data_IF_555977899474
#
_entry.id   IF_555977899474
#
_cell.length_a   1.000
_cell.length_b   1.000
_cell.length_c   1.000
_cell.angle_alpha   90.00
_cell.angle_beta   90.00
_cell.angle_gamma   90.00
#
_symmetry.space_group_name_H-M   'P 1'
#
loop_
_entity.id
_entity.type
_entity.pdbx_description
1 polymer ?
#
# COMPACT_ATOMS: atom_id res chain seq x y z
N UNK A 1 23.25 -25.05 20.22
CA UNK A 1 22.51 -23.51 20.40
C UNK A 1 23.40 -22.81 19.30
N UNK A 2 22.91 -22.54 18.10
CA UNK A 2 23.25 -21.59 17.31
C UNK A 2 21.94 -20.16 16.70
N UNK A 3 22.81 -19.31 17.73
CA UNK A 3 21.48 -18.20 16.92
C UNK A 3 21.09 -17.66 15.15
N UNK A 4 19.68 -17.75 15.57
CA UNK A 4 19.07 -17.12 13.89
C UNK A 4 19.43 -16.04 14.33
N UNK A 5 20.19 -15.27 13.38
CA UNK A 5 20.33 -14.14 13.12
C UNK A 5 19.44 -13.79 12.28
N UNK A 6 17.93 -13.01 12.42
CA UNK A 6 17.32 -11.80 12.12
C UNK A 6 17.77 -11.34 10.76
N UNK A 7 17.62 -11.51 9.72
CA UNK A 7 17.99 -10.75 8.57
C UNK A 7 16.95 -10.11 8.55
N UNK A 8 16.50 -8.81 8.88
CA UNK A 8 15.85 -8.22 8.66
C UNK A 8 16.53 -7.24 7.67
N UNK A 9 16.53 -7.95 6.03
CA UNK A 9 16.86 -7.29 5.37
C UNK A 9 15.74 -5.62 5.46
N UNK A 10 16.16 -4.97 5.42
CA UNK A 10 15.50 -3.88 5.29
C UNK A 10 15.10 -3.22 3.68
N UNK A 11 13.74 -3.99 3.58
CA UNK A 11 13.85 -4.05 2.30
C UNK A 11 13.15 -2.30 2.30
N UNK A 12 13.70 -1.56 1.12
CA UNK A 12 14.26 -0.01 1.74
C UNK A 12 13.40 -0.18 0.06
N UNK A 13 12.10 0.48 0.19
CA UNK A 13 11.52 1.33 -0.92
C UNK A 13 11.91 1.94 -1.85
N UNK A 14 11.49 2.38 -2.52
CA UNK A 14 12.31 3.89 -3.45
C UNK A 14 10.63 4.51 -3.37
N UNK A 15 11.16 5.52 -2.68
CA UNK A 15 10.08 6.64 -2.32
C UNK A 15 10.21 7.75 -3.82
N UNK A 16 9.29 8.22 -4.00
CA UNK A 16 8.62 8.88 -5.62
C UNK A 16 7.80 9.35 -5.94
N UNK A 17 7.67 10.50 -6.53
CA UNK A 17 6.14 11.58 -6.60
C UNK A 17 5.66 11.00 -8.27
N UNK A 18 6.78 9.74 -9.16
CA UNK A 18 6.43 9.31 -9.97
C UNK A 18 5.69 7.45 -10.02
N UNK A 19 4.03 7.65 -10.29
CA UNK A 19 3.64 6.56 -9.99
C UNK A 19 3.63 5.94 -10.80
N UNK A 20 4.55 4.15 -10.72
CA UNK A 20 5.03 3.68 -11.56
C UNK A 20 4.09 3.34 -12.79
N UNK A 21 4.64 2.69 -13.88
CA UNK A 21 3.74 1.82 -14.61
C UNK A 21 2.71 0.80 -14.33
N UNK A 22 3.10 0.25 -13.83
CA UNK A 22 2.66 -1.00 -13.39
C UNK A 22 1.17 -0.84 -11.75
N UNK A 23 1.99 0.29 -11.88
CA UNK A 23 0.41 0.38 -10.26
C UNK A 23 -0.81 1.35 -11.28
N UNK A 24 -1.65 0.35 -11.37
CA UNK A 24 -2.71 0.86 -12.20
C UNK A 24 -3.91 0.56 -10.79
N UNK A 25 -4.04 0.11 -10.14
CA UNK A 25 -4.73 -0.23 -8.93
C UNK A 25 -4.43 0.22 -7.11
N UNK A 26 -5.14 0.34 -6.24
CA UNK A 26 -4.71 0.90 -5.46
C UNK A 26 -5.52 0.28 -4.17
N UNK A 27 -5.24 -0.30 -2.81
CA UNK A 27 -6.19 -0.46 -1.38
C UNK A 27 -6.27 0.44 -0.79
N UNK A 28 -7.86 0.41 -0.44
CA UNK A 28 -7.89 1.71 0.25
C UNK A 28 -7.87 0.71 2.04
N UNK A 29 -6.56 1.46 2.49
CA UNK A 29 -6.59 0.90 4.18
C UNK A 29 -7.16 1.98 5.32
N UNK A 30 -8.35 2.77 4.94
CA UNK A 30 -9.09 3.57 6.10
C UNK A 30 -9.18 2.17 6.95
N UNK A 31 -9.67 2.69 8.67
CA UNK A 31 -10.28 1.78 9.38
C UNK A 31 -11.50 2.23 9.74
N UNK A 32 -12.60 1.41 9.23
CA UNK A 32 -14.01 1.30 9.22
C UNK A 32 -14.71 0.98 10.62
N UNK A 33 -13.76 0.46 11.59
CA UNK A 33 -14.19 -0.07 12.93
C UNK A 33 -13.12 -0.85 13.78
N UNK A 34 -13.68 -1.80 14.06
CA UNK A 34 -13.14 -3.04 14.95
C UNK A 34 -13.43 -4.14 14.92
N UNK A 35 -13.00 -5.41 15.20
CA UNK A 35 -13.91 -6.67 15.03
C UNK A 35 -14.34 -7.07 16.28
N UNK A 36 -15.21 -7.85 16.34
CA UNK A 36 -15.35 -8.66 18.20
C UNK A 36 -14.17 -8.62 19.13
N UNK A 37 -13.00 -9.11 18.45
CA UNK A 37 -11.78 -8.84 19.44
C UNK A 37 -11.22 -7.47 19.61
N UNK A 38 -11.77 -6.50 19.33
CA UNK A 38 -11.43 -5.26 19.60
C UNK A 38 -10.22 -4.78 18.62
N UNK A 39 -9.40 -5.17 17.54
CA UNK A 39 -8.87 -4.93 16.63
C UNK A 39 -9.40 -4.07 15.83
N UNK A 40 -8.66 -2.98 14.75
CA UNK A 40 -8.89 -2.37 13.88
C UNK A 40 -9.52 -2.99 12.48
N UNK A 41 -10.39 -2.72 12.10
CA UNK A 41 -10.87 -3.47 10.69
C UNK A 41 -10.62 -2.11 9.75
N UNK A 42 -9.72 -2.54 8.68
CA UNK A 42 -9.55 -1.63 7.65
C UNK A 42 -10.85 -2.25 6.22
N UNK A 43 -11.11 -1.26 5.40
CA UNK A 43 -11.99 -1.34 4.22
C UNK A 43 -11.69 -2.08 3.51
N UNK A 44 -10.33 -2.18 2.72
CA UNK A 44 -9.77 -3.29 1.84
C UNK A 44 -10.55 -2.92 0.99
N UNK A 45 -11.34 -2.48 0.34
CA UNK A 45 -11.52 -2.22 -1.34
C UNK A 45 -10.88 -2.16 -2.18
N UNK A 46 -10.72 -2.23 -3.44
CA UNK A 46 -9.54 -2.07 -4.22
C UNK A 46 -9.89 -1.28 -5.46
N UNK A 47 -9.92 -0.29 -5.63
CA UNK A 47 -9.98 0.86 -6.67
C UNK A 47 -9.06 0.83 -7.56
N UNK A 48 -9.46 1.10 -8.86
CA UNK A 48 -8.87 1.69 -9.96
C UNK A 48 -7.59 3.15 -9.20
N UNK A 49 -6.27 3.00 -9.91
CA UNK A 49 -5.37 4.57 -9.51
C UNK A 49 -6.01 5.98 -9.97
N UNK A 50 -6.19 5.77 -11.05
CA UNK A 50 -7.38 7.06 -11.52
C UNK A 50 -8.68 7.80 -10.45
N UNK A 51 -8.83 6.72 -9.41
CA UNK A 51 -9.99 7.06 -8.56
C UNK A 51 -9.51 7.34 -7.36
N UNK A 52 -9.56 8.57 -7.16
CA UNK A 52 -9.28 8.96 -5.09
C UNK A 52 -10.07 9.00 -4.41
N UNK A 53 -11.14 8.85 -4.60
CA UNK A 53 -12.08 8.48 -3.05
C UNK A 53 -12.72 6.90 -3.45
N UNK A 54 -12.04 5.97 -2.52
CA UNK A 54 -12.90 4.63 -2.37
C UNK A 54 -14.34 4.80 -2.55
N UNK A 55 -15.10 4.12 -3.38
CA UNK A 55 -16.38 3.51 -3.59
C UNK A 55 -17.08 3.03 -1.88
N UNK A 56 -16.47 2.34 -1.44
CA UNK A 56 -17.04 1.54 -0.18
C UNK A 56 -17.17 2.83 0.95
N UNK A 57 -16.08 3.19 1.58
CA UNK A 57 -16.04 4.04 2.53
C UNK A 57 -16.09 5.57 2.36
N UNK A 58 -16.77 5.90 1.06
CA UNK A 58 -16.21 7.60 0.77
C UNK A 58 -15.07 7.93 0.94
N UNK A 59 -13.93 7.40 1.42
CA UNK A 59 -12.88 8.12 2.07
C UNK A 59 -11.71 8.72 0.77
N UNK A 60 -11.14 9.49 0.95
CA UNK A 60 -10.19 10.25 -0.03
C UNK A 60 -8.77 9.42 0.13
N UNK A 61 -8.54 8.63 -0.53
CA UNK A 61 -7.06 7.83 -0.49
C UNK A 61 -6.27 8.76 0.37
N UNK A 62 -5.34 7.78 0.83
CA UNK A 62 -4.48 8.35 2.10
C UNK A 62 -3.26 7.99 2.44
N UNK A 63 -2.14 8.36 3.25
CA UNK A 63 -1.23 7.79 4.08
C UNK A 63 -1.00 6.31 4.35
N UNK A 64 -0.93 5.13 3.53
CA UNK A 64 -0.66 4.03 4.18
C UNK A 64 -1.80 2.97 2.98
N UNK A 65 -2.36 3.46 1.70
CA UNK A 65 -3.02 3.06 0.89
C UNK A 65 -1.70 1.64 -0.01
N UNK A 66 -2.17 0.97 -0.15
CA UNK A 66 -1.23 -0.04 -0.90
C UNK A 66 -1.49 0.37 -2.55
N UNK A 67 -0.07 0.39 -3.03
CA UNK A 67 0.24 0.28 -4.60
C UNK A 67 -0.03 -1.10 -4.96
N UNK A 68 -1.29 -1.50 -6.11
CA UNK A 68 -1.14 -2.62 -6.56
C UNK A 68 -1.35 -2.87 -8.73
N UNK A 69 -0.89 -3.64 -8.79
CA UNK A 69 -0.95 -4.09 -10.14
C UNK A 69 -2.57 -4.43 -10.49
N UNK A 70 -2.67 -4.60 -12.14
CA UNK A 70 -4.12 -5.05 -12.60
C UNK A 70 -4.37 -6.41 -11.89
N UNK A 71 -3.35 -7.46 -12.01
CA UNK A 71 -3.62 -8.66 -11.70
C UNK A 71 -3.86 -8.20 -9.57
N UNK A 72 -3.77 -7.42 -8.92
CA UNK A 72 -3.83 -7.35 -7.65
C UNK A 72 -2.49 -7.37 -6.98
N UNK A 73 -1.72 -7.67 -7.41
CA UNK A 73 0.11 -8.11 -6.44
C UNK A 73 0.65 -6.87 -6.02
N UNK A 74 0.96 -6.82 -5.05
CA UNK A 74 1.70 -5.72 -4.29
C UNK A 74 2.62 -5.47 -4.68
N UNK A 75 3.04 -3.66 -4.76
CA UNK A 75 3.90 -2.85 -5.56
C UNK A 75 4.74 -2.19 -4.62
N UNK A 76 3.91 -1.18 -3.53
CA UNK A 76 4.55 -0.62 -2.77
C UNK A 76 3.46 -0.22 -1.80
N UNK A 77 3.56 1.22 -0.81
CA UNK A 77 2.64 2.10 -0.77
C UNK A 77 2.28 3.42 -0.44
N UNK A 78 1.69 4.08 -0.37
CA UNK A 78 1.49 5.58 -0.28
C UNK A 78 2.21 6.07 1.20
N UNK A 79 3.41 6.05 0.83
CA UNK A 79 4.33 6.47 2.54
C UNK A 79 4.06 7.99 2.38
N UNK A 80 3.49 9.39 2.09
CA UNK A 80 3.66 10.28 2.60
C UNK A 80 2.57 11.07 1.29
N UNK A 81 1.82 12.09 1.63
CA UNK A 81 0.96 13.32 1.10
C UNK A 81 1.61 14.95 1.45
N UNK A 82 1.85 15.11 0.52
CA UNK A 82 2.50 16.91 0.93
C UNK A 82 1.76 17.92 -0.06
N UNK A 83 1.19 18.57 0.68
CA UNK A 83 0.79 19.99 -0.27
C UNK A 83 -0.74 19.49 -0.52
N UNK A 84 -1.27 18.14 0.59
CA UNK A 84 -2.72 17.76 0.18
C UNK A 84 -3.53 17.11 -1.24
N UNK A 85 -1.59 17.15 -2.08
CA UNK A 85 -2.56 16.77 -3.58
C UNK A 85 -0.92 15.90 -4.22
N UNK A 86 0.44 16.16 -3.45
CA UNK A 86 1.57 15.64 -3.83
C UNK A 86 1.79 14.19 -3.24
N UNK A 87 1.25 12.97 -3.79
CA UNK A 87 1.53 12.20 -3.34
C UNK A 87 2.47 11.30 -3.41
N UNK A 88 3.18 10.71 -2.87
CA UNK A 88 5.01 9.86 -3.02
C UNK A 88 4.48 8.62 -1.89
N UNK A 89 5.07 7.92 -3.81
CA UNK A 89 4.60 6.08 -3.25
C UNK A 89 5.99 5.91 -2.80
N UNK A 90 6.25 4.99 -2.01
CA UNK A 90 6.89 4.08 -2.04
C UNK A 90 7.26 2.25 -2.20
N UNK A 91 8.05 2.01 -3.31
CA UNK A 91 7.62 0.58 -4.22
C UNK A 91 9.00 -0.29 -3.64
N UNK A 92 8.39 -1.52 -3.61
CA UNK A 92 9.59 -2.30 -2.82
C UNK A 92 9.55 -3.75 -4.34
N UNK A 93 10.21 -2.92 -5.59
CA UNK A 93 10.79 -4.23 -6.71
C UNK A 93 11.55 -5.68 -5.61
N UNK A 94 11.69 -5.82 -4.82
CA UNK A 94 12.32 -6.77 -4.48
C UNK A 94 11.50 -7.92 -3.98
N UNK A 95 10.05 -7.66 -3.91
CA UNK A 95 9.05 -8.34 -3.14
C UNK A 95 8.46 -9.32 -4.56
N UNK A 96 8.89 -8.20 -5.39
CA UNK A 96 8.12 -9.07 -6.48
C UNK A 96 9.12 -10.69 -7.23
N UNK A 97 10.13 -10.28 -7.02
CA UNK A 97 10.96 -11.58 -7.69
C UNK A 97 11.21 -12.62 -6.32
N UNK A 98 10.53 -12.79 -5.65
CA UNK A 98 10.17 -14.10 -4.93
C UNK A 98 9.01 -14.70 -4.81
N UNK A 99 8.27 -14.85 -5.92
CA UNK A 99 6.84 -15.37 -6.20
C UNK A 99 7.24 -15.58 -8.04
N UNK A 100 8.17 -15.56 -8.36
CA UNK A 100 8.81 -16.73 -9.57
C UNK A 100 9.33 -17.88 -9.16
#
# INVERSE_FOLDING_TARGET
>A
MSTRLLLNALISGRLTLIVSKDHTKWECTEKVGHNDQGEPLECREVMKMTEQVCKKCWCIRRVGAAALTEDEMYLGMLARITKGINEWWEYYPELQESEK
#
